data_IF_347246888249
#
_entry.id   IF_347246888249
#
_cell.length_a   1.000
_cell.length_b   1.000
_cell.length_c   1.000
_cell.angle_alpha   90.00
_cell.angle_beta   90.00
_cell.angle_gamma   90.00
#
_symmetry.space_group_name_H-M   'P 1'
#
loop_
_entity.id
_entity.type
_entity.pdbx_description
1 polymer ?
#
# COMPACT_ATOMS: atom_id res chain seq x y z
N UNK A 1 -22.05 -9.12 9.74
CA UNK A 1 -21.24 -8.95 11.06
C UNK A 1 -21.13 -10.55 11.13
N UNK A 2 -21.66 -11.50 11.95
CA UNK A 2 -21.65 -12.45 12.69
C UNK A 2 -20.04 -13.29 11.78
N UNK A 3 -20.75 -13.46 10.32
CA UNK A 3 -19.61 -14.06 9.86
C UNK A 3 -17.87 -13.42 10.14
N UNK A 4 -17.80 -11.95 9.94
CA UNK A 4 -16.56 -11.73 10.28
C UNK A 4 -15.76 -11.86 11.63
N UNK A 5 -17.29 -11.44 12.66
CA UNK A 5 -16.82 -11.85 14.10
C UNK A 5 -16.46 -13.22 14.63
N UNK A 6 -17.12 -14.40 13.79
CA UNK A 6 -16.85 -15.85 13.88
C UNK A 6 -15.79 -16.26 13.02
N UNK A 7 -15.25 -15.76 12.27
CA UNK A 7 -14.21 -16.67 11.13
C UNK A 7 -12.74 -16.39 11.99
N UNK A 8 -12.09 -17.40 11.82
CA UNK A 8 -10.61 -17.34 12.46
C UNK A 8 -9.64 -16.66 11.86
N UNK A 9 -9.94 -16.51 10.48
CA UNK A 9 -8.85 -15.54 9.63
C UNK A 9 -9.46 -14.96 8.49
N UNK A 10 -9.25 -13.17 8.24
CA UNK A 10 -9.71 -12.84 7.22
C UNK A 10 -8.65 -12.01 6.43
N UNK A 11 -8.47 -13.13 5.35
CA UNK A 11 -7.27 -13.04 4.02
C UNK A 11 -7.55 -11.36 3.47
N UNK A 12 -7.02 -10.48 3.06
CA UNK A 12 -7.19 -9.51 2.15
C UNK A 12 -5.90 -9.38 1.87
N UNK A 13 -6.33 -9.28 0.38
CA UNK A 13 -5.38 -9.62 -0.65
C UNK A 13 -5.10 -7.82 -1.12
N UNK A 14 -3.66 -7.75 -1.56
CA UNK A 14 -2.73 -6.68 -1.78
C UNK A 14 -3.55 -5.46 -2.43
N UNK A 15 -4.51 -6.09 -3.44
CA UNK A 15 -5.69 -5.52 -4.66
C UNK A 15 -6.48 -5.05 -4.19
N UNK A 16 -6.90 -5.85 -2.88
CA UNK A 16 -8.09 -4.89 -2.18
C UNK A 16 -7.61 -3.57 -1.04
N UNK A 17 -6.47 -3.94 -0.82
CA UNK A 17 -5.78 -2.59 -0.09
C UNK A 17 -5.40 -1.51 -1.13
N UNK A 18 -5.26 -1.90 -2.35
CA UNK A 18 -5.25 -0.48 -3.13
C UNK A 18 -6.19 0.16 -3.63
N UNK A 19 -7.21 -1.27 -3.78
CA UNK A 19 -8.55 -0.11 -4.03
C UNK A 19 -9.09 0.51 -2.74
N UNK A 20 -9.22 -0.23 -1.74
CA UNK A 20 -9.69 0.44 -0.75
C UNK A 20 -8.94 1.92 -0.58
N UNK A 21 -7.60 2.34 -0.13
CA UNK A 21 -6.73 3.37 -0.90
C UNK A 21 -7.64 4.50 -1.68
N UNK A 22 -7.32 4.29 -3.16
CA UNK A 22 -8.01 4.52 -4.47
C UNK A 22 -9.76 4.93 -3.81
N UNK A 23 -10.69 4.61 -3.70
CA UNK A 23 -11.63 5.32 -3.50
C UNK A 23 -11.41 5.38 -2.08
N UNK A 24 -11.24 5.46 -1.36
CA UNK A 24 -11.30 6.99 -0.12
C UNK A 24 -10.55 7.83 -0.90
N UNK A 25 -10.03 7.68 -1.64
CA UNK A 25 -9.33 9.32 -1.99
C UNK A 25 -9.49 9.96 -2.98
N UNK A 26 -10.17 8.96 -4.24
CA UNK A 26 -10.59 9.68 -5.33
C UNK A 26 -12.54 9.32 -5.36
N UNK A 27 -12.85 8.53 -5.08
CA UNK A 27 -14.59 8.46 -4.80
C UNK A 27 -14.99 9.46 -3.81
N UNK A 28 -14.15 9.58 -2.46
CA UNK A 28 -14.80 10.07 -1.76
C UNK A 28 -13.82 11.30 -1.06
N UNK A 29 -12.69 11.39 -1.24
CA UNK A 29 -12.19 12.45 -0.95
C UNK A 29 -11.67 12.25 -0.31
N UNK A 30 -11.58 11.98 1.09
CA UNK A 30 -10.88 12.05 2.55
C UNK A 30 -9.02 12.21 1.94
N UNK A 31 -8.50 12.72 3.24
CA UNK A 31 -7.28 13.19 3.21
C UNK A 31 -6.43 12.03 3.51
N UNK A 32 -4.83 11.98 2.94
CA UNK A 32 -3.96 10.81 3.27
C UNK A 32 -3.92 10.58 4.69
N UNK A 33 -3.45 11.48 5.90
CA UNK A 33 -3.79 11.06 7.04
C UNK A 33 -4.81 10.15 7.43
N UNK A 34 -6.28 10.89 7.01
CA UNK A 34 -7.40 9.69 7.47
C UNK A 34 -7.22 8.08 6.86
N UNK A 35 -7.10 8.40 5.24
CA UNK A 35 -6.97 7.21 4.69
C UNK A 35 -5.68 6.19 5.55
N UNK A 36 -4.28 6.82 5.85
CA UNK A 36 -3.55 6.00 6.64
C UNK A 36 -3.74 5.42 7.95
N UNK A 37 -4.73 6.37 8.70
CA UNK A 37 -5.41 6.15 9.84
C UNK A 37 -6.06 4.84 9.63
N UNK A 38 -7.27 4.72 8.63
CA UNK A 38 -7.90 3.96 8.50
C UNK A 38 -7.51 2.47 7.76
N UNK A 39 -6.11 2.29 7.10
CA UNK A 39 -5.43 1.17 6.88
C UNK A 39 -4.46 0.70 7.94
N UNK A 40 -3.86 1.84 8.67
CA UNK A 40 -3.24 0.98 10.18
C UNK A 40 -4.29 0.48 11.10
N UNK A 41 -5.73 1.18 11.09
CA UNK A 41 -6.37 0.47 11.93
C UNK A 41 -6.75 -1.03 11.62
N UNK A 42 -7.08 -1.30 9.88
CA UNK A 42 -7.57 -2.52 9.59
C UNK A 42 -6.16 -3.22 9.40
N UNK A 43 -5.12 -3.10 9.46
CA UNK A 43 -4.09 -4.19 9.71
C UNK A 43 -3.70 -4.55 10.82
N UNK A 44 -4.14 -3.69 11.97
CA UNK A 44 -4.03 -4.08 13.56
C UNK A 44 -5.29 -4.80 14.13
N UNK A 45 -6.21 -5.00 13.31
CA UNK A 45 -7.02 -6.19 13.38
C UNK A 45 -6.35 -7.30 13.33
N UNK A 46 -6.41 -8.24 14.89
CA UNK A 46 -6.10 -9.40 14.83
C UNK A 46 -6.10 -10.44 13.85
N UNK A 47 -7.65 -10.67 13.30
CA UNK A 47 -7.98 -11.45 12.66
C UNK A 47 -7.34 -11.46 10.95
N UNK A 48 -6.94 -9.83 10.49
CA UNK A 48 -6.74 -9.67 9.25
C UNK A 48 -5.17 -10.23 9.32
N UNK A 49 -5.30 -11.14 7.82
CA UNK A 49 -3.91 -11.63 7.65
C UNK A 49 -3.62 -10.92 5.81
N UNK A 50 -2.78 -10.52 5.89
CA UNK A 50 -2.06 -9.92 4.06
C UNK A 50 -0.80 -10.09 4.15
N UNK A 51 -0.33 -9.57 3.13
CA UNK A 51 1.38 -9.57 2.98
C UNK A 51 1.66 -7.96 3.37
N UNK A 52 1.74 -8.28 4.68
CA UNK A 52 2.42 -7.15 5.94
C UNK A 52 3.58 -6.77 5.70
N UNK A 53 4.56 -6.63 4.98
CA UNK A 53 5.91 -5.85 4.47
C UNK A 53 5.26 -5.36 3.56
N UNK A 54 4.25 -6.10 2.48
CA UNK A 54 3.87 -4.82 1.05
C UNK A 54 3.20 -3.77 1.80
N UNK A 55 1.86 -3.93 2.77
CA UNK A 55 1.54 -3.09 3.07
C UNK A 55 2.14 -1.68 3.67
N UNK A 56 3.05 -2.13 4.32
CA UNK A 56 3.50 -1.19 5.19
C UNK A 56 4.63 -0.62 4.39
N UNK A 57 5.06 -1.01 3.04
CA UNK A 57 5.71 -0.31 2.02
C UNK A 57 4.96 0.67 1.57
N UNK A 58 3.50 0.18 1.02
CA UNK A 58 2.65 1.11 0.62
C UNK A 58 2.13 2.29 1.23
N UNK A 59 2.11 1.86 2.68
CA UNK A 59 2.05 3.05 3.85
C UNK A 59 3.05 3.92 3.72
N UNK A 60 4.22 3.73 3.71
CA UNK A 60 5.40 4.62 4.19
C UNK A 60 5.53 5.62 2.99
N UNK A 61 5.15 4.88 1.40
CA UNK A 61 4.78 5.83 -0.06
C UNK A 61 3.78 6.73 0.36
N UNK A 62 2.80 6.31 0.67
CA UNK A 62 1.43 6.95 1.33
C UNK A 62 1.72 8.02 1.84
N UNK A 63 1.81 8.01 3.02
CA UNK A 63 2.58 8.85 4.03
C UNK A 63 3.45 9.87 3.40
N UNK A 64 4.14 9.85 2.45
CA UNK A 64 5.43 10.66 1.96
C UNK A 64 4.66 11.67 0.37
N UNK A 65 3.27 11.33 0.62
CA UNK A 65 2.79 11.74 -0.46
C UNK A 65 2.28 11.33 -1.95
N UNK A 66 2.55 9.92 -1.65
CA UNK A 66 2.86 8.85 -3.17
C UNK A 66 1.17 8.26 -3.40
N UNK A 67 1.20 7.57 -4.03
CA UNK A 67 0.06 6.12 -3.88
C UNK A 67 0.60 5.29 -3.57
N UNK A 68 -0.43 4.93 -2.69
CA UNK A 68 -0.09 3.34 -1.51
C UNK A 68 0.21 2.34 -2.86
N UNK A 69 -0.61 2.03 -4.19
CA UNK A 69 -0.29 1.20 -5.22
C UNK A 69 1.18 1.05 -5.68
N UNK A 70 2.03 2.38 -5.42
CA UNK A 70 3.56 2.52 -6.38
C UNK A 70 4.66 1.48 -5.47
N UNK A 71 3.97 1.40 -3.73
CA UNK A 71 4.75 1.08 -2.96
C UNK A 71 4.39 -0.34 -2.65
N UNK A 72 3.47 -0.33 -2.62
CA UNK A 72 2.66 -1.88 -3.14
C UNK A 72 3.90 -2.61 -4.12
N UNK A 73 3.97 -2.10 -5.50
CA UNK A 73 4.29 -2.67 -6.59
C UNK A 73 6.07 -2.57 -6.76
N UNK A 74 7.17 -1.44 -5.89
CA UNK A 74 7.65 -1.68 -5.71
C UNK A 74 8.32 -2.88 -4.71
N UNK A 75 7.41 -2.91 -3.37
CA UNK A 75 7.90 -4.08 -2.83
C UNK A 75 7.86 -5.22 -3.67
N UNK A 76 7.07 -5.88 -3.89
CA UNK A 76 6.76 -7.42 -4.69
C UNK A 76 7.53 -7.51 -5.72
N UNK A 77 8.12 -5.88 -6.28
CA UNK A 77 8.96 -6.31 -7.36
C UNK A 77 10.11 -6.63 -6.57
N UNK A 78 10.53 -6.22 -5.66
CA UNK A 78 12.10 -6.27 -5.46
C UNK A 78 12.19 -7.75 -4.38
N UNK A 79 10.76 -7.84 -4.29
CA UNK A 79 10.55 -9.42 -3.31
C UNK A 79 10.82 -10.69 -4.30
N UNK A 80 10.29 -10.38 -5.54
CA UNK A 80 10.97 -11.50 -6.72
C UNK A 80 12.66 -11.18 -7.38
N UNK A 81 13.01 -10.57 -6.75
CA UNK A 81 14.63 -10.01 -7.27
C UNK A 81 14.86 -8.92 -7.90
N UNK A 82 14.01 -7.81 -8.59
CA UNK A 82 13.92 -7.14 -9.56
C UNK A 82 15.32 -6.31 -8.88
N UNK A 83 15.97 -6.10 -9.46
CA UNK A 83 17.38 -4.58 -9.18
C UNK A 83 17.01 -3.36 -8.99
N UNK A 84 15.73 -2.78 -9.69
CA UNK A 84 15.11 -1.83 -9.72
C UNK A 84 13.96 -1.31 -10.30
N UNK A 85 13.12 -0.63 -9.74
CA UNK A 85 11.57 -0.40 -10.24
C UNK A 85 11.53 0.30 -11.57
N UNK A 86 10.93 0.63 -12.44
CA UNK A 86 10.88 1.26 -13.73
C UNK A 86 9.40 2.12 -13.70
N UNK A 87 9.21 3.23 -13.85
CA UNK A 87 8.33 3.83 -14.23
C UNK A 87 8.22 4.96 -15.05
N UNK A 88 6.88 5.35 -15.83
CA UNK A 88 6.76 6.93 -16.27
C UNK A 88 6.46 7.76 -15.47
N UNK A 89 5.65 7.55 -14.08
CA UNK A 89 5.26 8.49 -13.37
C UNK A 89 6.65 8.80 -12.53
N UNK A 90 6.86 10.09 -12.87
CA UNK A 90 8.30 10.98 -12.17
C UNK A 90 7.99 11.37 -10.56
N UNK A 91 6.86 11.12 -9.86
CA UNK A 91 6.62 11.33 -8.92
C UNK A 91 7.01 10.03 -7.89
N UNK A 92 6.07 8.80 -8.94
CA UNK A 92 6.57 7.79 -7.72
C UNK A 92 7.88 7.02 -7.67
N UNK A 93 8.50 7.36 -8.48
CA UNK A 93 10.19 7.50 -9.26
C UNK A 93 10.75 8.25 -7.64
N UNK A 94 10.60 8.91 -8.20
CA UNK A 94 10.94 10.32 -7.19
C UNK A 94 11.12 10.11 -5.51
N UNK A 95 9.82 9.51 -5.17
CA UNK A 95 9.28 9.14 -3.84
C UNK A 95 10.52 7.77 -3.36
N UNK A 96 9.98 6.87 -4.33
CA UNK A 96 10.94 5.58 -4.16
C UNK A 96 12.43 5.73 -3.87
N UNK A 97 12.71 6.59 -4.97
CA UNK A 97 14.29 7.29 -4.35
C UNK A 97 14.41 7.80 -3.06
N UNK A 98 13.38 8.75 -2.78
CA UNK A 98 13.38 9.39 -1.45
C UNK A 98 13.52 8.60 -0.16
N UNK A 99 12.49 7.05 -0.44
CA UNK A 99 12.70 5.88 0.33
C UNK A 99 14.06 4.97 0.18
N UNK A 100 15.07 5.09 -0.85
CA UNK A 100 16.05 4.58 -0.77
C UNK A 100 15.85 3.49 -1.74
N UNK A 101 14.85 3.42 -2.40
CA UNK A 101 14.56 2.12 -3.43
C UNK A 101 14.75 2.80 -4.43
N UNK A 102 15.90 1.79 -5.35
CA UNK A 102 16.41 1.85 -6.57
C UNK A 102 15.40 2.13 -7.60
N UNK A 103 15.03 2.88 -8.09
CA UNK A 103 14.36 3.42 -9.09
C UNK A 103 14.38 4.75 -9.98
N UNK A 104 13.96 4.38 -11.61
CA UNK A 104 14.57 4.97 -12.55
C UNK A 104 13.07 5.14 -13.67
N UNK A 105 12.90 6.40 -14.09
CA UNK A 105 12.38 6.79 -14.45
C UNK A 105 12.60 6.30 -16.46
N UNK A 106 11.39 6.01 -16.92
CA UNK A 106 11.00 5.83 -18.71
C UNK A 106 10.87 6.84 -19.19
#
# INVERSE_FOLDING_TARGET
ERILAEAELIAVALPVLCEFVWVLRKVYGFGIPDIAKAMRALLDIAKIETNRPAAEAGLALLDAGGDFADGVIAYEGGWLGADSFVSFDKKAVALLQSLGISSRLL
#
